data_IF_201602557367
#
_entry.id   IF_201602557367
#
_cell.length_a   1.000
_cell.length_b   1.000
_cell.length_c   1.000
_cell.angle_alpha   90.00
_cell.angle_beta   90.00
_cell.angle_gamma   90.00
#
_symmetry.space_group_name_H-M   'P 1'
#
loop_
_entity.id
_entity.type
_entity.pdbx_description
1 polymer ?
#
# COMPACT_ATOMS: atom_id res chain seq x y z
N UNK A 1 -52.27 -8.27 2.72
CA UNK A 1 -51.62 -9.56 2.21
C UNK A 1 -50.66 -8.79 1.63
N UNK A 2 -49.18 -8.61 2.29
CA UNK A 2 -48.31 -10.48 2.53
C UNK A 2 -48.87 -11.38 2.08
N UNK A 3 -46.67 -11.60 1.04
CA UNK A 3 -45.88 -11.49 1.57
C UNK A 3 -44.98 -12.12 -0.07
N UNK A 4 -43.60 -11.61 0.54
CA UNK A 4 -42.56 -11.38 0.34
C UNK A 4 -41.98 -12.51 -0.80
N UNK A 5 -41.05 -12.03 -1.90
CA UNK A 5 -39.57 -13.22 -1.43
C UNK A 5 -38.56 -11.78 -2.67
N UNK A 6 -37.12 -11.33 -2.56
CA UNK A 6 -36.99 -12.03 -1.57
C UNK A 6 -35.68 -10.71 -1.24
N UNK A 7 -35.68 -10.35 -0.58
CA UNK A 7 -34.84 -9.76 0.31
C UNK A 7 -33.43 -10.41 0.72
N UNK A 8 -32.59 -10.81 -0.33
CA UNK A 8 -31.22 -11.43 -0.22
C UNK A 8 -30.23 -10.32 0.13
N UNK A 9 -30.09 -10.45 1.62
CA UNK A 9 -28.61 -9.10 1.49
C UNK A 9 -27.74 -9.67 0.48
N UNK A 10 -27.40 -8.22 0.12
CA UNK A 10 -26.07 -8.32 -0.74
C UNK A 10 -25.25 -8.69 0.56
N UNK A 11 -24.51 -9.51 0.91
CA UNK A 11 -23.33 -9.59 1.60
C UNK A 11 -22.50 -8.28 0.99
N UNK A 12 -22.19 -7.45 1.43
CA UNK A 12 -21.42 -6.19 0.97
C UNK A 12 -19.74 -6.83 0.62
N UNK A 13 -19.97 -7.59 -0.50
CA UNK A 13 -18.90 -7.85 -1.28
C UNK A 13 -17.90 -6.66 -1.89
N UNK A 14 -16.87 -6.50 -0.99
CA UNK A 14 -15.74 -5.87 -1.49
C UNK A 14 -15.30 -6.12 -2.07
N UNK A 15 -15.21 -5.78 -3.34
CA UNK A 15 -14.02 -5.96 -5.34
C UNK A 15 -12.77 -4.90 -5.28
N UNK A 16 -12.04 -5.38 -5.73
CA UNK A 16 -10.72 -4.35 -5.69
C UNK A 16 -10.88 -4.14 -7.17
N UNK A 17 -10.43 -2.72 -7.08
CA UNK A 17 -9.95 -1.76 -8.34
C UNK A 17 -8.90 -1.01 -7.81
N UNK A 18 -8.11 -2.11 -8.00
CA UNK A 18 -6.36 -1.95 -7.84
C UNK A 18 -5.58 -1.02 -8.74
N UNK A 19 -4.72 -0.62 -8.13
CA UNK A 19 -3.46 -0.11 -8.94
C UNK A 19 -2.25 -0.11 -8.18
N UNK A 20 -0.91 -0.75 -8.82
CA UNK A 20 0.49 -0.52 -7.99
C UNK A 20 0.70 0.72 -7.56
N UNK A 21 1.45 0.95 -6.66
CA UNK A 21 1.43 2.25 -6.05
C UNK A 21 2.90 2.18 -5.20
N UNK A 22 4.13 2.21 -5.88
CA UNK A 22 5.36 2.16 -5.46
C UNK A 22 6.15 2.50 -6.59
N UNK A 23 6.92 3.99 -6.09
CA UNK A 23 8.11 4.61 -7.17
C UNK A 23 8.62 3.74 -7.03
N UNK A 24 9.95 3.89 -8.50
CA UNK A 24 10.97 3.13 -8.69
C UNK A 24 12.11 4.50 -9.03
N UNK A 25 13.20 3.82 -8.27
CA UNK A 25 14.44 4.50 -8.16
C UNK A 25 14.90 5.06 -9.60
N UNK A 26 14.18 5.41 -9.93
CA UNK A 26 14.90 5.64 -11.78
C UNK A 26 15.04 7.09 -11.90
N UNK A 27 15.32 8.31 -11.20
CA UNK A 27 16.41 9.17 -10.79
C UNK A 27 17.02 9.05 -9.46
N UNK A 28 18.56 9.08 -9.90
CA UNK A 28 19.44 9.63 -8.41
C UNK A 28 18.95 10.83 -7.85
N UNK A 29 18.75 11.70 -8.42
CA UNK A 29 17.93 13.03 -7.31
C UNK A 29 17.21 12.64 -6.70
N UNK A 30 15.86 11.70 -6.81
CA UNK A 30 14.67 11.65 -6.15
C UNK A 30 15.07 10.90 -5.40
N UNK A 31 16.21 9.44 -5.29
CA UNK A 31 16.54 9.04 -4.10
C UNK A 31 16.74 9.47 -3.34
N UNK A 32 17.61 10.41 -3.63
CA UNK A 32 18.70 11.31 -2.58
C UNK A 32 17.95 12.28 -1.55
N UNK A 33 16.71 12.86 -2.25
CA UNK A 33 15.33 13.49 -0.96
C UNK A 33 14.65 12.88 -0.74
N UNK A 34 14.31 11.63 -0.36
CA UNK A 34 13.62 10.97 0.15
C UNK A 34 14.32 9.39 0.90
N UNK A 35 15.48 10.06 1.23
CA UNK A 35 16.26 8.89 1.49
C UNK A 35 17.10 7.85 1.20
N UNK A 36 18.67 7.97 1.18
CA UNK A 36 19.28 7.15 0.69
C UNK A 36 19.03 5.67 0.78
N UNK A 37 18.12 5.22 1.16
CA UNK A 37 17.07 4.08 1.35
C UNK A 37 17.33 3.32 -0.09
N UNK A 38 17.12 1.41 0.07
CA UNK A 38 16.64 0.73 -0.92
C UNK A 38 15.38 0.57 -1.38
N UNK A 39 14.88 1.69 -1.00
CA UNK A 39 13.33 1.26 -1.37
C UNK A 39 13.08 3.12 -1.08
N UNK A 40 12.11 2.85 -1.88
CA UNK A 40 10.82 4.87 -2.06
C UNK A 40 9.46 4.49 -1.21
N UNK A 41 9.55 4.74 0.47
CA UNK A 41 8.40 4.53 0.89
C UNK A 41 7.01 5.83 0.47
N UNK A 42 6.09 5.52 -0.49
CA UNK A 42 5.44 6.88 -1.17
C UNK A 42 4.09 7.09 0.07
N UNK A 43 4.23 6.23 1.42
CA UNK A 43 3.45 6.31 2.54
C UNK A 43 3.98 7.23 3.50
N UNK A 44 5.22 7.11 3.59
CA UNK A 44 6.01 7.79 4.66
C UNK A 44 6.04 9.55 4.26
N UNK A 45 5.61 9.67 3.20
CA UNK A 45 6.10 11.37 2.45
C UNK A 45 4.94 11.90 2.21
N UNK A 46 4.01 12.75 2.80
CA UNK A 46 2.67 13.53 2.63
C UNK A 46 2.70 14.21 1.17
N UNK A 47 4.09 14.78 1.12
CA UNK A 47 3.67 15.92 -0.12
C UNK A 47 3.96 14.47 -2.01
N UNK A 48 4.00 13.08 -1.13
CA UNK A 48 4.00 11.97 -2.21
C UNK A 48 3.06 11.56 -2.48
N UNK A 49 2.17 11.05 -1.17
CA UNK A 49 0.68 10.69 -1.51
C UNK A 49 -0.14 11.83 -1.86
N UNK A 50 -0.44 13.17 -1.00
CA UNK A 50 -1.00 13.77 -1.07
C UNK A 50 -0.86 14.91 -2.49
N UNK A 51 -0.30 14.45 -3.18
CA UNK A 51 -0.17 14.90 -4.70
C UNK A 51 -0.85 14.22 -5.21
N UNK A 52 -0.67 12.76 -5.09
CA UNK A 52 -0.83 11.28 -6.27
C UNK A 52 -2.27 11.24 -5.79
N UNK A 53 -3.08 11.69 -4.83
CA UNK A 53 -4.35 11.20 -4.24
C UNK A 53 -5.56 11.60 -5.04
N UNK A 54 -5.51 13.14 -5.65
CA UNK A 54 -6.64 13.90 -6.67
C UNK A 54 -6.21 12.88 -8.18
N UNK A 55 -5.43 12.36 -8.61
CA UNK A 55 -5.52 11.38 -9.65
C UNK A 55 -5.77 9.48 -9.19
N UNK A 56 -5.71 9.46 -8.41
CA UNK A 56 -6.29 8.24 -7.36
C UNK A 56 -7.61 7.85 -7.47
N UNK A 57 -8.32 9.20 -7.09
CA UNK A 57 -9.25 9.71 -7.25
C UNK A 57 -10.25 9.89 -8.56
N UNK A 58 -9.36 10.42 -9.58
CA UNK A 58 -9.86 10.55 -10.75
C UNK A 58 -9.89 9.33 -11.54
N UNK A 59 -8.73 8.39 -10.94
CA UNK A 59 -8.86 6.92 -12.13
C UNK A 59 -10.23 6.05 -11.37
N UNK A 60 -11.07 6.59 -9.96
CA UNK A 60 -11.58 5.69 -9.50
C UNK A 60 -11.15 4.51 -8.47
N UNK A 61 -10.09 4.05 -8.58
CA UNK A 61 -9.68 3.34 -7.62
C UNK A 61 -9.66 3.12 -6.21
N UNK A 62 -10.23 2.12 -5.43
CA UNK A 62 -10.64 1.85 -4.24
C UNK A 62 -9.29 1.17 -3.41
N UNK A 63 -8.29 0.84 -3.75
CA UNK A 63 -7.58 0.06 -3.24
C UNK A 63 -5.48 0.18 -4.39
N UNK A 64 -4.58 0.49 -3.12
CA UNK A 64 -3.63 0.58 -3.66
C UNK A 64 -2.55 -0.48 -3.40
N UNK A 65 -1.86 -1.13 -3.91
CA UNK A 65 -0.72 -2.10 -3.49
C UNK A 65 0.63 -1.61 -3.47
N UNK A 66 1.03 -1.70 -2.52
CA UNK A 66 2.79 -1.07 -2.03
C UNK A 66 3.24 -1.59 -1.57
N UNK A 67 4.87 -2.17 -2.25
CA UNK A 67 5.81 -3.33 -2.33
C UNK A 67 6.48 -3.18 -0.74
N UNK A 68 6.81 -1.84 -0.90
CA UNK A 68 7.77 -1.85 0.54
C UNK A 68 7.51 -0.38 1.21
N UNK A 69 7.53 -0.74 2.63
CA UNK A 69 7.41 0.79 3.39
C UNK A 69 8.32 0.77 4.61
N UNK A 70 8.93 1.97 4.85
CA UNK A 70 9.75 1.87 5.75
C UNK A 70 8.86 2.16 7.46
N UNK A 71 9.44 1.19 7.93
CA UNK A 71 8.49 0.91 9.07
C UNK A 71 8.97 1.99 10.60
N UNK A 72 10.45 2.27 10.00
CA UNK A 72 10.98 3.57 11.26
C UNK A 72 10.23 4.65 11.02
N UNK A 73 8.95 5.03 10.11
CA UNK A 73 8.59 6.67 9.94
C UNK A 73 7.03 6.43 10.54
N UNK A 74 7.02 7.38 10.21
CA UNK A 74 5.22 7.73 10.78
C UNK A 74 4.57 7.67 9.11
N UNK A 75 3.42 7.36 8.90
CA UNK A 75 2.53 6.77 7.79
C UNK A 75 1.47 7.50 8.11
N UNK A 76 0.91 7.95 9.37
CA UNK A 76 -0.55 8.33 9.65
C UNK A 76 -1.32 9.50 8.45
N UNK A 77 -0.57 10.60 8.37
CA UNK A 77 -0.74 11.56 7.35
C UNK A 77 -1.71 10.53 5.70
N UNK A 78 -0.99 9.61 5.41
CA UNK A 78 -1.25 9.58 4.04
C UNK A 78 -1.92 8.63 4.09
N UNK A 79 -2.31 7.71 5.44
CA UNK A 79 -3.19 6.43 5.81
C UNK A 79 -4.61 7.39 5.93
N UNK A 80 -4.20 8.28 6.92
CA UNK A 80 -5.91 9.09 7.23
C UNK A 80 -6.77 9.62 5.80
N UNK A 81 -5.57 10.43 4.93
CA UNK A 81 -5.81 10.76 3.88
C UNK A 81 -6.68 10.04 2.54
N UNK A 82 -5.66 8.75 2.69
CA UNK A 82 -6.70 7.69 1.35
C UNK A 82 -7.64 6.78 2.20
N UNK A 83 -7.50 6.63 3.55
CA UNK A 83 -9.42 6.54 4.39
C UNK A 83 -9.93 7.20 4.11
N UNK A 84 -9.81 8.66 4.11
CA UNK A 84 -10.73 9.66 3.68
C UNK A 84 -11.52 9.46 2.30
N UNK A 85 -10.43 9.33 1.72
CA UNK A 85 -10.90 8.65 0.09
C UNK A 85 -11.45 7.87 0.10
N UNK A 86 -11.86 6.88 1.04
CA UNK A 86 -12.14 5.70 0.22
C UNK A 86 -11.34 4.36 -0.10
N UNK A 87 -10.09 4.70 -0.47
CA UNK A 87 -9.02 4.30 -0.85
C UNK A 87 -7.96 2.73 0.14
N UNK A 88 -8.31 1.80 0.26
CA UNK A 88 -7.70 0.82 0.57
C UNK A 88 -5.78 0.54 0.46
N UNK A 89 -5.31 0.37 1.50
CA UNK A 89 -3.96 0.37 1.14
C UNK A 89 -3.40 -1.32 1.58
N UNK A 90 -3.18 -2.21 0.32
CA UNK A 90 -2.46 -3.66 0.68
C UNK A 90 -0.85 -3.31 0.41
N UNK A 91 -0.17 -3.93 1.89
CA UNK A 91 1.15 -3.51 1.86
C UNK A 91 1.65 -4.84 2.03
N UNK A 92 2.76 -5.09 1.29
CA UNK A 92 3.74 -6.14 1.23
C UNK A 92 4.24 -6.30 2.56
N UNK A 93 4.56 -7.25 3.04
CA UNK A 93 5.95 -6.98 4.40
C UNK A 93 7.21 -7.17 4.33
N UNK A 94 7.31 -8.03 3.08
CA UNK A 94 8.97 -7.97 2.63
C UNK A 94 9.38 -6.59 2.22
N UNK A 95 10.42 -6.28 1.64
CA UNK A 95 11.41 -5.64 1.18
C UNK A 95 12.57 -5.54 0.10
N UNK A 96 13.24 -5.24 -0.97
CA UNK A 96 14.44 -5.98 -1.36
C UNK A 96 15.49 -5.85 -0.29
N UNK A 97 16.18 -7.45 -0.56
CA UNK A 97 17.01 -7.51 0.22
C UNK A 97 16.39 -8.05 1.61
N UNK A 98 15.18 -8.13 1.89
CA UNK A 98 14.77 -8.78 2.96
C UNK A 98 13.54 -9.43 3.00
N UNK A 99 13.46 -10.58 2.23
CA UNK A 99 11.81 -11.42 1.98
C UNK A 99 12.97 -12.96 1.78
N UNK A 100 11.71 -13.73 1.55
CA UNK A 100 11.76 -14.92 1.24
C UNK A 100 12.48 -15.22 0.19
N UNK A 101 14.00 -15.48 -0.08
CA UNK A 101 15.06 -16.34 -1.48
C UNK A 101 14.55 -17.35 -1.78
N UNK A 102 13.81 -17.38 -3.44
CA UNK A 102 13.21 -18.36 -3.98
C UNK A 102 13.81 -19.19 -4.15
N UNK A 103 15.49 -19.28 -4.37
CA UNK A 103 16.47 -19.95 -5.05
C UNK A 103 16.55 -21.00 -3.51
N UNK A 104 16.57 -20.38 -2.62
CA UNK A 104 16.58 -21.16 -1.65
C UNK A 104 16.17 -20.54 -0.18
N UNK A 105 14.76 -21.11 0.11
CA UNK A 105 13.38 -21.01 0.91
C UNK A 105 14.04 -20.65 2.39
N UNK A 106 14.15 -19.79 3.00
CA UNK A 106 14.22 -19.78 4.64
C UNK A 106 13.42 -18.67 4.95
N UNK A 107 12.94 -18.95 6.50
CA UNK A 107 12.44 -18.46 7.47
C UNK A 107 13.15 -18.43 8.63
N UNK A 108 13.42 -17.42 8.97
CA UNK A 108 14.39 -16.74 9.96
C UNK A 108 13.62 -15.66 10.76
N UNK A 109 14.25 -15.34 12.06
CA UNK A 109 13.78 -14.24 12.99
C UNK A 109 14.19 -12.98 12.35
N UNK A 110 14.96 -12.83 11.52
CA UNK A 110 15.15 -11.79 10.87
C UNK A 110 14.07 -11.41 9.78
N UNK A 111 13.43 -12.48 8.98
CA UNK A 111 12.74 -11.80 8.72
C UNK A 111 11.44 -11.67 9.08
N UNK A 112 11.20 -12.43 10.50
CA UNK A 112 10.16 -12.37 11.63
C UNK A 112 10.08 -10.84 12.12
N UNK A 113 11.59 -10.24 12.67
CA UNK A 113 11.46 -9.19 12.67
C UNK A 113 11.03 -8.03 11.83
N UNK A 114 11.50 -7.99 10.28
CA UNK A 114 10.73 -7.08 9.71
C UNK A 114 8.96 -7.38 9.41
N UNK A 115 8.40 -8.63 9.74
CA UNK A 115 7.12 -8.79 9.27
C UNK A 115 6.24 -8.69 10.46
N UNK A 116 6.30 -8.25 11.68
CA UNK A 116 6.15 -7.82 13.00
C UNK A 116 5.86 -6.53 13.49
#
# INVERSE_FOLDING_TARGET
>A
MLVTSSSQRAENKFFIKGIAYQPSKLSKDIALRYSNATIIDPMAYPEMCLRDLPYLKELGVNTVRVYSIDTTRQHDTCFEAFRSAGIYVLVDLSEPGNSIVRENPQWDTTLFDRYR
#
